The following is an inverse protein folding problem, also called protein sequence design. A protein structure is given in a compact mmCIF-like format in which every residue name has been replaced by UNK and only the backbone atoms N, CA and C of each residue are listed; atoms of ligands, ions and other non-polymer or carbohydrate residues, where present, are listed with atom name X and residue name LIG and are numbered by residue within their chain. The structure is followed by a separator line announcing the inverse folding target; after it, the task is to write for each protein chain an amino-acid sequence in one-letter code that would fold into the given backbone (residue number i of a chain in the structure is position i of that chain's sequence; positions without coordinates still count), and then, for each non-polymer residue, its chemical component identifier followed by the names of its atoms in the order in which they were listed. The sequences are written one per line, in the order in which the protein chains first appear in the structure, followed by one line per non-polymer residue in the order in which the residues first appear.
data_IF_584049448161
#
_entry.id   IF_584049448161
#
_cell.length_a   1.000
_cell.length_b   1.000
_cell.length_c   1.000
_cell.angle_alpha   90.00
_cell.angle_beta   90.00
_cell.angle_gamma   90.00
#
_symmetry.space_group_name_H-M   'P 1'
#
loop_
_entity.id
_entity.type
_entity.pdbx_description
1 polymer ?
#
# COMPACT_ATOMS: atom_id res chain seq x y z
N UNK A 1 21.50 -8.43 -2.36
CA UNK A 1 20.23 -7.89 -2.47
C UNK A 1 19.68 -7.18 -3.60
N UNK A 2 20.04 -6.00 -3.62
CA UNK A 2 19.61 -5.01 -4.50
C UNK A 2 20.24 -5.22 -5.44
N UNK A 3 21.94 -6.26 -6.00
CA UNK A 3 22.69 -6.82 -7.35
C UNK A 3 21.67 -7.46 -8.14
N UNK A 4 20.58 -7.93 -7.16
CA UNK A 4 19.72 -9.03 -8.03
C UNK A 4 18.40 -8.61 -8.64
N UNK A 5 17.80 -7.64 -7.18
CA UNK A 5 16.57 -7.43 -7.32
C UNK A 5 16.00 -5.95 -8.03
N UNK A 6 17.09 -5.65 -8.11
CA UNK A 6 16.87 -3.92 -8.69
C UNK A 6 16.82 -3.98 -10.22
N UNK A 7 15.87 -4.47 -10.50
CA UNK A 7 15.29 -4.94 -11.73
C UNK A 7 13.94 -4.59 -12.11
N UNK A 8 13.39 -4.00 -12.47
CA UNK A 8 11.82 -3.25 -12.75
C UNK A 8 11.34 -4.57 -14.07
N UNK A 9 12.11 -4.86 -14.38
CA UNK A 9 11.39 -5.55 -15.23
C UNK A 9 11.13 -7.33 -14.47
N UNK A 10 11.37 -7.12 -13.55
CA UNK A 10 11.31 -8.70 -12.27
C UNK A 10 10.23 -7.86 -10.95
N UNK A 11 10.36 -7.02 -10.67
CA UNK A 11 10.19 -6.56 -9.20
C UNK A 11 9.23 -5.17 -9.36
N UNK A 12 8.40 -5.12 -8.93
CA UNK A 12 7.40 -3.63 -9.05
C UNK A 12 7.75 -2.29 -8.64
N UNK A 13 7.90 -3.05 -6.80
CA UNK A 13 8.27 -2.27 -5.86
C UNK A 13 9.33 -3.09 -4.88
N UNK A 14 9.39 -2.15 -3.17
CA UNK A 14 10.65 -3.02 -2.43
C UNK A 14 10.06 -2.29 -0.98
N UNK A 15 9.51 -2.80 -0.07
CA UNK A 15 8.94 -2.46 1.22
C UNK A 15 10.40 -2.31 1.42
N UNK A 16 10.70 -1.24 2.43
CA UNK A 16 11.97 -0.30 2.07
C UNK A 16 12.62 -0.26 3.76
N UNK A 17 12.31 -1.48 4.53
CA UNK A 17 12.57 -1.36 6.09
C UNK A 17 13.19 -2.59 6.61
N UNK A 18 12.57 -3.44 6.15
CA UNK A 18 13.25 -4.84 6.80
C UNK A 18 13.43 -5.06 8.33
N UNK A 19 12.48 -3.92 9.35
CA UNK A 19 12.53 -4.05 10.37
C UNK A 19 11.85 -4.13 11.12
N UNK A 20 11.52 -5.00 12.35
CA UNK A 20 10.17 -5.35 13.22
C UNK A 20 10.12 -6.64 12.71
N UNK A 21 9.12 -7.17 13.12
CA UNK A 21 7.83 -7.96 12.55
C UNK A 21 7.58 -8.17 11.44
N UNK A 22 7.51 -8.66 10.41
CA UNK A 22 7.69 -9.25 9.20
C UNK A 22 8.26 -7.82 8.14
N UNK A 23 9.36 -7.52 8.92
CA UNK A 23 10.09 -6.59 8.08
C UNK A 23 8.83 -5.22 8.00
N UNK A 24 7.80 -4.85 8.52
CA UNK A 24 7.18 -3.60 8.66
C UNK A 24 7.30 -2.18 9.40
N UNK A 25 8.49 -2.69 10.71
CA UNK A 25 8.68 -1.38 10.58
C UNK A 25 8.36 -1.37 12.16
N UNK A 26 7.53 -2.11 12.78
CA UNK A 26 6.72 -1.97 14.22
C UNK A 26 7.32 -2.97 15.17
N UNK A 27 7.21 -3.18 16.25
CA UNK A 27 7.85 -4.22 17.37
C UNK A 27 8.84 -4.07 16.92
N UNK A 28 9.48 -3.09 17.07
CA UNK A 28 11.17 -3.19 16.79
C UNK A 28 12.01 -3.15 18.41
N UNK A 29 11.54 -3.50 19.04
CA UNK A 29 11.87 -4.19 20.51
C UNK A 29 13.11 -4.05 20.98
N UNK A 30 14.54 -4.35 19.83
CA UNK A 30 15.58 -4.58 20.21
C UNK A 30 16.70 -2.92 19.73
N UNK A 31 15.43 -1.96 19.29
CA UNK A 31 16.14 -0.57 19.33
C UNK A 31 15.97 0.09 20.37
N UNK A 32 16.91 0.79 21.23
CA UNK A 32 17.33 1.84 21.79
C UNK A 32 16.46 2.69 21.62
N UNK A 33 15.50 3.64 22.25
CA UNK A 33 14.86 4.61 22.03
C UNK A 33 15.66 6.16 22.00
N UNK A 34 16.80 5.82 22.59
CA UNK A 34 17.72 6.71 21.88
C UNK A 34 18.10 6.87 20.36
N UNK A 35 18.16 5.71 19.77
CA UNK A 35 19.06 5.48 18.71
C UNK A 35 17.73 4.98 17.64
N UNK A 36 16.72 5.57 17.70
CA UNK A 36 15.41 4.56 17.19
C UNK A 36 15.24 5.29 15.35
N UNK A 37 15.15 6.73 15.56
CA UNK A 37 15.49 7.33 14.62
C UNK A 37 16.30 7.31 13.74
N UNK A 38 17.88 6.84 14.32
CA UNK A 38 19.19 6.96 13.62
C UNK A 38 19.29 5.53 12.92
N UNK A 39 18.55 4.34 13.39
CA UNK A 39 18.34 3.04 12.62
C UNK A 39 17.52 3.29 11.82
N UNK A 40 16.43 3.86 12.08
CA UNK A 40 15.73 3.61 10.76
C UNK A 40 15.86 4.83 9.66
N UNK A 41 16.40 6.16 10.26
CA UNK A 41 17.26 7.02 8.89
C UNK A 41 18.45 6.17 8.23
N UNK A 42 18.73 5.66 8.77
CA UNK A 42 20.38 4.71 8.35
C UNK A 42 19.90 3.39 7.01
N UNK A 43 18.51 2.86 8.10
CA UNK A 43 18.07 1.96 6.98
C UNK A 43 17.05 2.31 5.81
N UNK A 44 16.66 3.46 5.98
CA UNK A 44 16.46 4.40 4.74
C UNK A 44 17.27 4.89 3.55
N UNK A 45 17.85 4.84 4.28
CA UNK A 45 19.62 5.61 3.61
C UNK A 45 19.77 4.53 2.72
N UNK A 46 20.38 3.44 3.20
CA UNK A 46 21.27 2.42 2.81
C UNK A 46 20.12 1.69 1.63
N UNK A 47 19.00 1.57 1.50
CA UNK A 47 18.03 1.01 0.57
C UNK A 47 17.96 2.42 -0.49
N UNK A 48 17.45 3.37 -0.39
CA UNK A 48 17.88 4.67 -1.36
C UNK A 48 19.07 4.58 -1.94
N UNK A 49 20.61 4.13 -1.55
CA UNK A 49 21.66 3.92 -1.84
C UNK A 49 21.87 3.07 -3.04
N UNK A 50 21.58 1.88 -2.22
CA UNK A 50 21.40 0.43 -3.13
C UNK A 50 20.18 0.52 -4.20
N UNK A 51 19.57 0.68 -4.37
CA UNK A 51 18.27 1.00 -5.18
C UNK A 51 17.71 1.75 -6.25
N UNK A 52 18.17 1.76 -7.35
CA UNK A 52 18.26 3.06 -8.40
C UNK A 52 17.20 2.81 -9.49
N UNK A 53 16.73 1.28 -9.74
CA UNK A 53 15.74 1.57 -10.58
C UNK A 53 14.34 0.98 -10.31
N UNK A 54 14.35 -0.22 -9.43
CA UNK A 54 13.03 -0.46 -8.67
C UNK A 54 12.06 0.79 -7.43
N UNK A 55 11.38 0.83 -7.82
CA UNK A 55 10.51 1.37 -7.41
C UNK A 55 10.71 1.39 -5.70
N UNK A 56 10.64 2.27 -4.32
CA UNK A 56 10.94 2.11 -3.11
C UNK A 56 9.57 2.39 -2.73
N UNK A 57 9.17 1.56 -1.50
CA UNK A 57 7.33 2.03 -0.85
C UNK A 57 7.82 2.03 0.83
N UNK A 58 7.53 2.57 1.42
CA UNK A 58 7.40 2.70 3.13
C UNK A 58 6.19 2.64 3.73
N UNK A 59 6.35 1.37 4.53
CA UNK A 59 5.12 1.49 5.16
C UNK A 59 5.16 2.35 6.90
N UNK A 60 3.92 3.04 6.79
CA UNK A 60 3.37 3.53 7.24
C UNK A 60 2.87 2.92 8.62
N UNK A 61 2.62 3.47 10.19
CA UNK A 61 3.08 2.78 11.21
C UNK A 61 3.48 1.81 12.06
N UNK A 62 4.71 2.57 11.88
CA UNK A 62 6.04 2.39 12.51
C UNK A 62 6.31 3.16 14.05
N UNK A 63 7.28 2.55 14.85
CA UNK A 63 7.52 3.16 16.11
C UNK A 63 8.04 4.51 15.94
N UNK A 64 8.32 5.02 14.42
CA UNK A 64 8.49 6.65 14.62
C UNK A 64 7.66 7.60 14.30
N UNK A 65 6.23 7.04 13.74
CA UNK A 65 5.55 8.05 13.49
C UNK A 65 5.32 8.50 11.97
N UNK A 66 4.57 8.53 11.41
CA UNK A 66 4.27 8.69 9.60
C UNK A 66 4.91 10.11 9.49
N UNK A 67 4.68 11.07 10.15
CA UNK A 67 4.83 12.08 10.14
C UNK A 67 6.78 11.97 9.72
N UNK A 68 7.39 11.24 10.70
CA UNK A 68 8.87 11.43 10.62
C UNK A 68 9.07 10.00 9.37
N UNK A 69 9.03 9.32 9.40
CA UNK A 69 8.73 8.43 7.86
C UNK A 69 8.48 8.91 6.53
N UNK A 70 7.84 9.75 6.68
CA UNK A 70 7.55 10.66 5.74
C UNK A 70 8.51 11.63 5.11
N UNK A 71 9.06 12.01 5.91
CA UNK A 71 10.74 13.13 6.23
C UNK A 71 11.52 12.17 5.72
N UNK A 72 12.24 10.49 6.36
CA UNK A 72 12.85 10.73 6.37
C UNK A 72 13.12 9.63 4.85
N UNK A 73 11.82 9.40 4.04
CA UNK A 73 11.55 7.97 2.65
C UNK A 73 11.09 9.31 1.92
N UNK A 74 9.76 9.52 2.16
CA UNK A 74 9.48 9.96 1.04
C UNK A 74 9.79 11.37 0.59
N UNK A 75 10.07 12.96 1.46
CA UNK A 75 10.74 14.21 0.84
C UNK A 75 11.77 14.06 0.72
N UNK A 76 12.93 12.97 1.19
CA UNK A 76 14.32 13.23 1.26
C UNK A 76 14.47 12.11 0.17
N UNK A 77 13.91 10.83 -0.35
CA UNK A 77 14.48 9.90 -0.97
C UNK A 77 13.50 9.61 -2.27
N UNK A 78 11.98 10.17 -2.45
CA UNK A 78 11.06 10.17 -3.31
C UNK A 78 10.52 8.69 -3.08
N UNK A 79 10.48 8.02 -2.11
CA UNK A 79 9.81 6.99 -1.91
C UNK A 79 8.13 6.87 -2.31
N UNK A 80 7.24 5.82 -2.34
CA UNK A 80 6.21 5.73 -2.36
C UNK A 80 5.38 5.08 -0.81
N UNK A 81 4.06 5.11 -1.03
CA UNK A 81 3.48 5.15 0.51
C UNK A 81 2.81 3.46 -0.17
N UNK A 82 3.05 3.03 1.75
CA UNK A 82 2.34 1.78 1.67
C UNK A 82 1.86 1.79 2.82
N UNK A 83 0.55 0.91 3.47
CA UNK A 83 -0.16 0.85 4.67
C UNK A 83 -0.86 -0.49 4.85
N UNK A 84 -0.04 -1.44 5.70
CA UNK A 84 -0.76 -2.48 6.29
C UNK A 84 -1.83 -2.03 7.07
N UNK A 85 -2.57 -3.18 7.26
CA UNK A 85 -3.60 -3.30 8.50
C UNK A 85 -5.04 -2.23 7.76
N UNK A 86 -5.35 -1.81 6.30
CA UNK A 86 -6.34 -1.39 6.45
C UNK A 86 -7.67 -2.09 6.56
N UNK A 87 -9.12 -1.20 6.84
CA UNK A 87 -10.02 -2.05 7.20
C UNK A 87 -9.99 -2.17 8.77
N UNK A 88 -8.83 -1.84 9.31
CA UNK A 88 -8.76 -1.66 10.97
C UNK A 88 -8.42 0.15 11.70
N UNK A 89 -8.93 -0.13 12.87
CA UNK A 89 -8.28 0.99 13.41
C UNK A 89 -7.04 1.75 13.32
N UNK A 90 -6.41 1.36 12.85
CA UNK A 90 -4.78 1.64 12.95
C UNK A 90 -4.79 2.30 11.72
N UNK A 91 -5.43 2.55 10.65
CA UNK A 91 -5.57 3.52 9.45
C UNK A 91 -6.14 4.52 9.92
N UNK A 92 -5.44 5.65 10.84
CA UNK A 92 -5.61 6.73 11.12
C UNK A 92 -5.91 7.73 10.17
N UNK A 93 -7.12 8.78 10.20
CA UNK A 93 -7.38 9.87 9.48
C UNK A 93 -5.94 10.68 9.41
N UNK A 94 -5.22 10.92 10.39
CA UNK A 94 -3.81 11.28 9.95
C UNK A 94 -3.05 11.35 8.97
N UNK A 95 -2.79 9.53 9.09
CA UNK A 95 -1.97 8.81 7.95
C UNK A 95 -2.84 9.10 6.55
N UNK A 96 -4.10 8.88 6.20
CA UNK A 96 -4.81 9.41 5.21
C UNK A 96 -4.77 10.95 4.72
N UNK A 97 -4.67 11.87 5.58
CA UNK A 97 -4.91 13.16 4.99
C UNK A 97 -3.08 13.17 4.30
N UNK A 98 -2.14 12.77 5.30
CA UNK A 98 -0.76 12.51 4.60
C UNK A 98 -0.55 11.91 3.31
N UNK A 99 -1.32 11.00 2.95
CA UNK A 99 -1.28 9.66 1.78
C UNK A 99 -1.79 10.68 0.79
N UNK A 100 -3.27 11.91 0.90
CA UNK A 100 -3.67 12.44 0.18
C UNK A 100 -3.10 13.98 -0.46
N UNK A 101 -2.23 14.21 0.54
CA UNK A 101 -1.70 15.20 0.40
C UNK A 101 -0.65 15.10 -1.02
N UNK A 102 0.26 13.95 -1.30
CA UNK A 102 0.68 13.38 -1.84
C UNK A 102 0.23 12.87 -3.24
N UNK A 103 -1.59 12.43 -3.44
CA UNK A 103 -1.91 12.01 -4.58
C UNK A 103 -2.02 13.07 -5.52
N UNK A 104 -1.47 13.33 -6.79
CA UNK A 104 -2.03 11.85 -6.94
C UNK A 104 -0.23 11.58 -7.92
N UNK A 105 0.55 12.59 -7.32
CA UNK A 105 2.58 12.00 -7.44
C UNK A 105 2.94 11.01 -6.74
N UNK A 106 2.66 10.69 -6.01
CA UNK A 106 2.74 9.16 -5.22
C UNK A 106 1.90 8.45 -5.36
N UNK A 107 1.98 7.09 -5.64
CA UNK A 107 1.45 6.12 -5.76
C UNK A 107 1.24 5.67 -3.82
N UNK A 108 -0.01 4.70 -3.43
CA UNK A 108 -0.25 4.04 -2.69
C UNK A 108 -0.11 3.02 -2.66
N UNK A 109 0.29 1.93 -1.54
CA UNK A 109 -0.05 0.32 -2.02
C UNK A 109 -0.59 0.22 -0.69
N UNK A 110 -2.04 -0.47 -0.54
CA UNK A 110 -2.89 -0.92 0.49
C UNK A 110 -3.13 -2.29 1.02
N UNK A 111 -2.60 -2.50 1.93
CA UNK A 111 -2.59 -3.94 2.60
C UNK A 111 -3.88 -4.31 3.15
N UNK A 112 -4.75 -4.94 3.10
CA UNK A 112 -6.21 -5.78 4.23
C UNK A 112 -4.80 -6.23 5.31
N UNK A 113 -5.85 -5.46 6.75
CA UNK A 113 -5.63 -6.55 7.48
C UNK A 113 -6.28 -7.99 7.98
N UNK A 114 -4.94 -8.75 8.33
CA UNK A 114 -5.56 -10.02 8.40
C UNK A 114 -6.54 -10.27 9.29
N UNK A 115 -7.71 -10.85 9.27
CA UNK A 115 -8.86 -11.31 10.12
C UNK A 115 -9.26 -12.69 9.88
N UNK A 116 -8.83 -13.54 9.16
CA UNK A 116 -8.59 -15.20 9.26
C UNK A 116 -10.05 -14.99 8.38
N UNK A 117 -9.68 -14.71 7.34
CA UNK A 117 -11.26 -14.71 6.04
C UNK A 117 -11.39 -16.10 5.36
N UNK A 118 -10.70 -17.11 6.10
CA UNK A 118 -11.21 -18.26 5.37
C UNK A 118 -11.85 -19.33 6.51
N UNK A 119 -12.74 -18.73 7.38
CA UNK A 119 -13.78 -19.92 7.84
C UNK A 119 -14.99 -19.09 7.59
N UNK A 120 -15.71 -20.42 7.29
CA UNK A 120 -17.18 -20.58 7.62
C UNK A 120 -18.18 -19.65 8.43
N UNK A 121 -17.49 -19.02 9.42
CA UNK A 121 -18.38 -18.13 10.55
C UNK A 121 -17.01 -17.01 10.20
N UNK A 122 -17.99 -15.89 10.66
CA UNK A 122 -17.09 -15.10 10.80
C UNK A 122 -16.55 -14.55 12.76
N UNK A 123 -15.25 -14.79 12.47
CA UNK A 123 -14.43 -14.98 13.93
C UNK A 123 -13.47 -13.79 13.53
N UNK A 124 -13.25 -13.15 14.04
CA UNK A 124 -11.92 -12.03 13.89
C UNK A 124 -11.16 -12.16 15.05
N UNK A 125 -9.91 -12.55 14.66
CA UNK A 125 -8.76 -12.52 15.69
C UNK A 125 -8.65 -11.82 16.62
N UNK A 126 -8.77 -10.78 15.78
CA UNK A 126 -8.22 -9.44 16.73
C UNK A 126 -10.16 -9.12 17.56
N UNK A 127 -10.13 -9.30 18.44
CA UNK A 127 -10.90 -8.89 19.73
C UNK A 127 -11.02 -7.19 19.88
N UNK A 128 -10.19 -6.78 18.84
CA UNK A 128 -10.22 -5.48 19.55
C UNK A 128 -11.43 -4.54 19.68
N UNK A 129 -12.21 -4.03 21.01
CA UNK A 129 -12.96 -3.39 21.52
C UNK A 129 -13.46 -2.40 20.21
N UNK A 130 -12.80 -1.56 19.60
CA UNK A 130 -13.71 -0.39 19.05
C UNK A 130 -13.83 -1.30 17.57
N UNK A 131 -13.89 -2.09 17.58
CA UNK A 131 -14.47 -2.87 16.29
C UNK A 131 -15.27 -4.13 16.41
N UNK A 132 -15.16 -4.90 17.63
CA UNK A 132 -15.63 -5.86 18.09
C UNK A 132 -17.53 -5.70 17.84
N UNK A 133 -18.13 -4.79 17.69
CA UNK A 133 -19.07 -4.21 17.70
C UNK A 133 -19.64 -3.71 16.08
N UNK A 134 -18.99 -3.37 15.47
CA UNK A 134 -19.25 -2.76 14.09
C UNK A 134 -18.70 -3.81 13.28
N UNK A 135 -18.33 -5.09 13.28
CA UNK A 135 -18.46 -6.37 12.05
C UNK A 135 -19.01 -6.96 12.87
N UNK A 136 -20.11 -7.39 11.88
CA UNK A 136 -20.83 -9.06 12.24
C UNK A 136 -20.43 -9.89 11.24
N UNK A 137 -19.88 -9.33 10.03
CA UNK A 137 -19.63 -10.50 8.89
C UNK A 137 -18.49 -10.13 8.01
N UNK A 138 -17.95 -11.05 7.34
CA UNK A 138 -16.65 -10.90 6.63
C UNK A 138 -16.59 -9.60 5.34
N UNK A 139 -18.10 -9.64 5.14
CA UNK A 139 -18.40 -8.63 4.33
C UNK A 139 -18.59 -6.94 4.64
N UNK A 140 -19.12 -7.26 6.31
CA UNK A 140 -18.17 -5.57 6.83
C UNK A 140 -17.11 -5.49 7.21
N UNK A 141 -16.49 -6.62 7.19
CA UNK A 141 -14.90 -6.09 7.32
C UNK A 141 -14.71 -5.72 6.09
N UNK A 142 -14.82 -6.61 5.02
CA UNK A 142 -14.04 -6.14 3.37
C UNK A 142 -14.82 -4.52 2.58
N UNK A 143 -15.93 -4.57 3.52
CA UNK A 143 -16.63 -2.96 3.15
C UNK A 143 -15.91 -2.35 3.57
N UNK A 144 -14.64 -2.71 5.19
CA UNK A 144 -14.30 -1.23 5.44
C UNK A 144 -13.00 -1.34 4.94
N UNK A 145 -12.12 -2.51 4.64
CA UNK A 145 -11.00 -2.26 3.93
C UNK A 145 -10.76 -1.69 2.67
N UNK A 146 -11.95 -1.92 2.03
CA UNK A 146 -12.52 -1.05 0.56
C UNK A 146 -12.59 0.39 0.82
N UNK A 147 -13.10 0.62 1.84
CA UNK A 147 -13.60 1.96 2.11
C UNK A 147 -12.18 3.20 2.22
N UNK A 148 -11.23 2.19 2.84
CA UNK A 148 -9.97 2.92 3.51
C UNK A 148 -8.96 2.77 2.27
N UNK A 149 -8.73 1.69 1.00
CA UNK A 149 -8.30 1.99 -0.07
C UNK A 149 -8.82 3.12 -0.77
N UNK A 150 -10.53 3.01 -1.07
CA UNK A 150 -10.81 4.20 -1.90
C UNK A 150 -9.94 5.79 -1.36
N UNK A 151 -10.42 5.90 0.11
CA UNK A 151 -9.98 7.46 0.75
C UNK A 151 -8.19 7.77 0.53
N UNK A 152 -7.61 6.88 0.42
CA UNK A 152 -6.89 6.75 0.41
C UNK A 152 -5.72 7.00 -1.14
N UNK A 153 -6.78 6.56 -1.66
CA UNK A 153 -6.68 6.77 -3.40
C UNK A 153 -5.76 5.22 -3.77
N UNK A 154 -5.85 4.23 -3.11
CA UNK A 154 -5.16 3.15 -3.50
C UNK A 154 -4.74 3.15 -5.03
N UNK A 155 -3.64 2.72 -5.46
CA UNK A 155 -3.35 2.02 -6.70
C UNK A 155 -3.01 0.43 -6.91
N UNK A 156 -2.61 0.41 -5.61
CA UNK A 156 -2.95 -1.79 -5.51
C UNK A 156 -3.62 -1.58 -3.78
N UNK A 157 -4.52 -2.97 -4.08
CA UNK A 157 -4.82 -3.36 -2.93
C UNK A 157 -4.62 -5.20 -2.89
N UNK A 158 -3.86 -5.16 -1.59
CA UNK A 158 -2.85 -6.24 -1.63
C UNK A 158 -4.25 -7.29 -1.00
N UNK A 159 -4.65 -8.46 -1.33
CA UNK A 159 -5.16 -9.39 -1.09
C UNK A 159 -5.03 -10.19 0.00
N UNK A 160 -3.34 -10.21 -0.33
CA UNK A 160 -2.08 -11.11 0.75
C UNK A 160 -2.22 -12.65 0.47
N UNK A 161 -2.73 -13.26 0.89
CA UNK A 161 -2.32 -15.03 0.65
C UNK A 161 -3.74 -15.80 0.04
N UNK A 162 -3.62 -16.84 -0.33
CA UNK A 162 -4.85 -17.29 -1.23
C UNK A 162 -5.77 -17.45 -0.32
N UNK A 163 -5.88 -17.90 1.09
CA UNK A 163 -7.05 -17.84 1.79
C UNK A 163 -7.49 -16.46 1.44
N UNK A 164 -7.23 -15.44 1.92
CA UNK A 164 -7.72 -13.99 2.30
C UNK A 164 -8.49 -13.94 0.73
N UNK A 165 -7.86 -13.97 -0.31
CA UNK A 165 -7.94 -13.80 -1.86
C UNK A 165 -9.10 -14.74 -1.87
N UNK A 166 -9.72 -15.79 -1.60
CA UNK A 166 -10.97 -16.80 -1.74
C UNK A 166 -12.12 -15.80 -0.14
N UNK A 167 -11.65 -15.52 0.76
CA UNK A 167 -12.45 -14.70 1.57
C UNK A 167 -13.28 -13.07 0.71
N UNK A 168 -12.31 -12.59 0.42
CA UNK A 168 -12.51 -11.67 -0.58
C UNK A 168 -13.61 -11.46 -1.59
N UNK A 169 -12.82 -13.26 -2.42
CA UNK A 169 -13.99 -13.28 -3.89
C UNK A 169 -15.25 -13.92 -3.48
N UNK A 170 -15.45 -14.51 -2.20
CA UNK A 170 -16.29 -15.23 -1.65
C UNK A 170 -17.48 -14.29 -0.86
N UNK A 171 -16.85 -13.33 -0.02
CA UNK A 171 -17.48 -12.20 0.68
C UNK A 171 -17.97 -11.01 0.42
N UNK A 172 -16.92 -10.54 -0.97
CA UNK A 172 -17.00 -9.00 -1.20
C UNK A 172 -17.10 -8.92 -2.91
N UNK A 173 -17.09 -9.68 -3.64
CA UNK A 173 -16.78 -9.95 -4.87
C UNK A 173 -17.12 -8.81 -5.79
N UNK A 174 -18.06 -8.05 -5.60
CA UNK A 174 -18.40 -6.81 -6.31
C UNK A 174 -17.13 -5.65 -5.83
N UNK A 175 -16.95 -5.67 -4.52
CA UNK A 175 -16.16 -4.78 -4.13
C UNK A 175 -14.49 -4.81 -5.29
N UNK A 176 -14.18 -6.33 -5.10
CA UNK A 176 -13.18 -6.39 -5.64
C UNK A 176 -13.39 -6.08 -7.04
N UNK A 177 -14.39 -6.15 -8.01
CA UNK A 177 -14.84 -5.61 -9.33
C UNK A 177 -14.71 -4.22 -9.61
N UNK A 178 -15.15 -3.48 -8.41
CA UNK A 178 -15.27 -2.15 -8.12
C UNK A 178 -14.40 -1.38 -7.89
N UNK A 179 -13.14 -2.15 -6.94
CA UNK A 179 -11.87 -1.49 -6.83
C UNK A 179 -11.09 -1.80 -8.40
N UNK A 180 -10.77 -2.58 -9.77
CA UNK A 180 -10.37 -3.03 -10.37
C UNK A 180 -11.08 -2.18 -11.84
N UNK A 181 -12.27 -1.58 -11.43
CA UNK A 181 -12.67 -0.64 -12.32
C UNK A 181 -12.51 0.79 -12.02
N UNK A 182 -12.84 0.98 -10.48
CA UNK A 182 -12.47 2.45 -10.14
C UNK A 182 -11.28 2.74 -9.12
N UNK A 183 -10.63 1.98 -8.11
CA UNK A 183 -9.69 2.38 -8.06
C UNK A 183 -8.17 2.50 -8.44
N UNK A 184 -7.17 2.73 -7.85
CA UNK A 184 -6.03 3.42 -8.31
C UNK A 184 -6.57 4.51 -9.29
N UNK A 185 -5.13 4.71 -10.26
CA UNK A 185 -5.26 6.04 -11.31
C UNK A 185 -5.71 5.40 -12.61
N UNK A 186 -6.52 5.77 -13.65
CA UNK A 186 -6.76 5.70 -14.89
C UNK A 186 -6.01 6.72 -15.94
N UNK A 187 -5.29 6.25 -17.17
CA UNK A 187 -5.14 7.28 -17.87
C UNK A 187 -6.28 7.08 -18.63
N UNK A 188 -7.06 8.44 -19.25
CA UNK A 188 -7.99 8.36 -20.11
C UNK A 188 -7.07 9.63 -21.40
N UNK A 189 -7.37 9.29 -22.16
CA UNK A 189 -6.93 10.43 -23.39
C UNK A 189 -8.08 11.35 -23.39
N UNK A 190 -7.52 12.76 -23.40
CA UNK A 190 -8.17 13.74 -22.65
C UNK A 190 -7.51 15.04 -24.70
N UNK A 191 -6.80 14.35 -25.40
CA UNK A 191 -6.55 14.64 -26.81
C UNK A 191 -6.11 13.51 -27.62
N UNK A 192 -6.64 13.80 -28.84
CA UNK A 192 -6.22 12.04 -29.78
C UNK A 192 -5.77 13.63 -30.87
N UNK A 193 -4.74 13.57 -31.71
CA UNK A 193 -4.25 14.20 -32.78
C UNK A 193 -3.63 13.28 -33.81
N UNK A 194 -4.56 13.38 -35.18
CA UNK A 194 -4.31 12.44 -36.03
C UNK A 194 -4.27 13.73 -37.26
N UNK A 195 -3.21 13.32 -38.41
CA UNK A 195 -3.59 13.97 -39.85
C UNK A 195 -4.55 13.80 -40.01
N UNK A 196 -5.75 15.37 -41.05
CA UNK A 196 -6.64 14.71 -41.53
C UNK A 196 -6.54 13.91 -43.35
N UNK A 197 -5.19 13.93 -43.58
CA UNK A 197 -5.19 12.79 -44.92
C UNK A 197 -3.81 12.23 -44.40
N UNK A 198 -3.62 10.73 -44.72
CA UNK A 198 -2.23 10.21 -44.96
C UNK A 198 -2.31 9.71 -46.48
N UNK A 199 -0.86 9.42 -46.65
CA UNK A 199 -0.92 8.95 -48.02
C UNK A 199 -0.78 7.16 -48.03
N UNK A 200 -1.67 6.72 -49.07
CA UNK A 200 -1.49 5.08 -49.02
C UNK A 200 -0.33 4.75 -48.83
N UNK A 201 0.23 3.37 -48.17
CA UNK A 201 1.82 3.06 -47.80
C UNK A 201 2.03 3.53 -46.52
N UNK A 202 1.45 4.60 -46.09
CA UNK A 202 2.39 5.43 -44.82
C UNK A 202 1.74 4.43 -43.84
N UNK A 203 2.20 4.57 -42.20
CA UNK A 203 1.67 4.72 -41.04
C UNK A 203 1.85 5.55 -40.09
N UNK A 204 0.52 5.73 -39.66
CA UNK A 204 -0.09 6.32 -38.51
C UNK A 204 0.84 6.36 -37.44
N UNK A 205 1.76 7.07 -36.82
CA UNK A 205 2.40 6.99 -35.93
C UNK A 205 2.92 8.05 -34.96
#
# INVERSE_FOLDING_TARGET
FAKEFDNPEQVDFIDAYNLGWWGEGHHVQYLNNNNKFKVYQWITDLYAENFKNVLLVVNFGTEIGFEYEKRLAIDKHDFLTRRDGIGSYWFQDAEVNIINSLFPQKAFIAEGCYWGGNSDSYQPWNTDPLYADKFKSWSDFYTQAYKDAIRGHANTLDLREATETRGWITHAKDLVKDFISNGGYRLTPIQIEYPASVQMGNTLS
#
